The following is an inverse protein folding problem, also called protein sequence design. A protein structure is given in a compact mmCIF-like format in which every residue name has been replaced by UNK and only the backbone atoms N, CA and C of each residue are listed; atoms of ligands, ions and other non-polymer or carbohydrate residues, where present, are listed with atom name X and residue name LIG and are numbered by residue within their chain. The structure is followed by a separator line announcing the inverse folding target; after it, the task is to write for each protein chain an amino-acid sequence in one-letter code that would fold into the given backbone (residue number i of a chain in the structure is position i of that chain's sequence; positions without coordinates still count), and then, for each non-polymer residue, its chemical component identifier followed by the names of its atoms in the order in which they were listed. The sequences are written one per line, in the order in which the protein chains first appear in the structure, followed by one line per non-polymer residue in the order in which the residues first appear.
data_IF_230503133143
#
_entry.id   IF_230503133143
#
_cell.length_a   1.000
_cell.length_b   1.000
_cell.length_c   1.000
_cell.angle_alpha   90.00
_cell.angle_beta   90.00
_cell.angle_gamma   90.00
#
_symmetry.space_group_name_H-M   'P 1'
#
loop_
_entity.id
_entity.type
_entity.pdbx_description
1 polymer ?
#
# COMPACT_ATOMS: atom_id res chain seq x y z
N UNK A 1 1.36 -18.94 -24.26
CA UNK A 1 1.71 -19.20 -22.71
C UNK A 1 1.16 -17.99 -21.83
N UNK A 2 0.41 -17.98 -20.72
CA UNK A 2 0.04 -16.78 -20.17
C UNK A 2 0.55 -17.20 -19.11
N UNK A 3 1.56 -16.41 -18.62
CA UNK A 3 2.38 -16.59 -16.68
C UNK A 3 1.16 -15.41 -16.34
N UNK A 4 0.45 -16.23 -15.72
CA UNK A 4 -0.14 -15.38 -14.17
C UNK A 4 1.03 -15.13 -13.33
N UNK A 5 0.66 -13.93 -13.50
CA UNK A 5 1.75 -12.73 -12.37
C UNK A 5 1.19 -13.34 -11.11
N UNK A 6 1.75 -13.92 -10.34
CA UNK A 6 1.80 -14.54 -8.90
C UNK A 6 1.40 -12.99 -8.36
N UNK A 7 0.01 -12.38 -7.96
CA UNK A 7 0.18 -11.33 -6.95
C UNK A 7 -0.55 -11.86 -5.63
N UNK A 8 0.25 -11.13 -4.71
CA UNK A 8 0.32 -11.83 -3.07
C UNK A 8 -0.84 -10.78 -2.67
N UNK A 9 -1.63 -10.26 -2.04
CA UNK A 9 -2.23 -9.69 -1.06
C UNK A 9 -2.18 -9.75 -0.15
N UNK A 10 -1.32 -8.49 1.22
CA UNK A 10 -1.13 -8.77 2.57
C UNK A 10 -2.05 -8.53 3.25
N UNK A 11 -2.89 -9.06 4.23
CA UNK A 11 -4.20 -9.27 4.92
C UNK A 11 -3.25 -8.43 6.08
N UNK A 12 -4.57 -7.83 7.25
CA UNK A 12 -3.92 -6.97 8.43
C UNK A 12 -2.74 -7.72 9.58
N UNK A 13 -2.36 -8.89 9.18
CA UNK A 13 -1.81 -10.00 10.21
C UNK A 13 -0.56 -10.28 9.51
N UNK A 14 -0.31 -9.44 8.63
CA UNK A 14 1.19 -9.73 7.16
C UNK A 14 1.64 -10.86 6.43
N UNK A 15 0.08 -11.68 6.76
CA UNK A 15 0.39 -12.69 5.44
C UNK A 15 -0.11 -12.68 4.20
N UNK A 16 0.44 -13.11 3.25
CA UNK A 16 -0.10 -12.95 2.04
C UNK A 16 -0.70 -14.36 1.50
N UNK A 17 -1.98 -13.90 0.72
CA UNK A 17 -3.10 -14.45 0.20
C UNK A 17 -2.86 -14.39 -1.27
N UNK A 18 -3.32 -14.93 -2.22
CA UNK A 18 -3.61 -14.94 -3.46
C UNK A 18 -4.28 -13.34 -3.75
N UNK A 19 -3.76 -12.74 -4.55
CA UNK A 19 -4.66 -11.61 -4.81
C UNK A 19 -5.92 -12.17 -5.40
N UNK A 20 -6.91 -11.79 -5.54
CA UNK A 20 -8.05 -12.41 -5.95
C UNK A 20 -8.04 -11.85 -7.64
N UNK A 21 -8.33 -13.11 -8.49
CA UNK A 21 -7.99 -13.06 -10.07
C UNK A 21 -8.55 -11.85 -10.51
N UNK A 22 -9.93 -10.91 -9.94
CA UNK A 22 -10.18 -9.38 -10.86
C UNK A 22 -9.26 -8.63 -10.73
N UNK A 23 -8.18 -8.20 -9.04
CA UNK A 23 -7.06 -7.70 -9.47
C UNK A 23 -6.37 -8.07 -10.10
N UNK A 24 -6.25 -9.20 -10.65
CA UNK A 24 -4.76 -9.53 -11.56
C UNK A 24 -5.32 -9.29 -13.11
N UNK A 25 -6.50 -9.49 -13.55
CA UNK A 25 -7.11 -9.35 -14.67
C UNK A 25 -7.07 -7.71 -15.01
N UNK A 26 -7.32 -6.87 -13.99
CA UNK A 26 -7.39 -5.00 -14.03
C UNK A 26 -6.13 -4.97 -14.21
N UNK A 27 -5.06 -5.27 -13.37
CA UNK A 27 -3.41 -4.50 -13.30
C UNK A 27 -3.06 -5.08 -14.77
N UNK A 28 -3.02 -6.42 -15.74
CA UNK A 28 -2.98 -7.39 -16.63
C UNK A 28 -3.73 -6.74 -18.27
N UNK A 29 -4.91 -6.72 -18.16
CA UNK A 29 -5.60 -5.93 -19.30
C UNK A 29 -6.01 -4.34 -19.37
N UNK A 30 -5.93 -3.76 -20.59
CA UNK A 30 -5.98 -2.26 -20.49
C UNK A 30 -7.70 -2.08 -19.47
N UNK A 31 -7.97 -2.42 -18.59
CA UNK A 31 -9.12 -1.79 -17.65
C UNK A 31 -8.56 -0.84 -16.43
N UNK A 32 -8.92 -0.32 -17.03
CA UNK A 32 -8.53 0.83 -15.59
C UNK A 32 -9.13 0.48 -14.48
N UNK A 33 -7.56 -0.36 -13.95
CA UNK A 33 -7.57 -1.07 -12.29
C UNK A 33 -8.49 -0.07 -10.85
N UNK A 34 -8.72 1.59 -11.19
CA UNK A 34 -10.10 1.52 -10.53
C UNK A 34 -11.43 1.04 -10.83
N UNK A 35 -11.83 0.97 -11.78
CA UNK A 35 -12.84 0.17 -12.41
C UNK A 35 -13.07 -1.14 -11.85
N UNK A 36 -12.08 -2.19 -11.63
CA UNK A 36 -12.13 -3.93 -11.29
C UNK A 36 -11.97 -3.48 -9.57
N UNK A 37 -11.46 -2.87 -9.30
CA UNK A 37 -11.34 -2.79 -7.71
C UNK A 37 -12.73 -2.19 -7.12
N UNK A 38 -13.52 -1.67 -8.26
CA UNK A 38 -15.06 -0.96 -7.49
C UNK A 38 -14.67 0.69 -7.96
N UNK A 39 -14.88 1.14 -7.99
CA UNK A 39 -15.20 2.37 -8.56
C UNK A 39 -14.85 3.63 -7.04
N UNK A 40 -14.35 3.04 -6.34
CA UNK A 40 -13.84 3.52 -5.32
C UNK A 40 -12.61 3.53 -4.49
N UNK A 41 -11.23 3.13 -4.83
CA UNK A 41 -10.18 2.35 -5.17
C UNK A 41 -9.70 3.24 -5.68
N UNK A 42 -8.74 4.11 -5.04
CA UNK A 42 -7.37 4.47 -5.26
C UNK A 42 -6.06 3.39 -5.46
N UNK A 43 -4.99 3.59 -6.31
CA UNK A 43 -3.81 2.69 -6.66
C UNK A 43 -3.08 3.70 -6.80
N UNK A 44 -1.78 3.11 -6.07
CA UNK A 44 -0.43 3.93 -6.26
C UNK A 44 0.45 3.07 -6.13
N UNK A 45 1.60 3.25 -6.57
CA UNK A 45 2.88 3.21 -6.77
C UNK A 45 3.94 3.04 -5.77
N UNK A 46 4.17 2.12 -4.92
CA UNK A 46 5.11 2.71 -3.75
C UNK A 46 6.22 3.19 -4.21
N UNK A 47 6.72 2.87 -5.39
CA UNK A 47 8.15 3.04 -6.14
C UNK A 47 7.95 4.94 -6.68
N UNK A 48 6.44 5.50 -6.48
CA UNK A 48 6.08 7.19 -6.75
C UNK A 48 5.89 7.67 -5.80
N UNK A 49 6.25 7.01 -4.21
CA UNK A 49 6.13 7.57 -2.79
C UNK A 49 7.88 8.06 -2.74
N UNK A 50 7.67 9.34 -2.47
CA UNK A 50 8.57 10.23 -2.48
C UNK A 50 9.08 10.60 -0.65
N UNK A 51 9.97 9.38 -0.10
CA UNK A 51 9.56 9.43 1.70
C UNK A 51 10.74 11.42 1.94
N UNK A 52 10.39 11.24 3.11
CA UNK A 52 11.15 12.63 3.69
C UNK A 52 12.57 12.06 4.13
N UNK A 53 13.30 12.88 4.53
CA UNK A 53 14.92 12.84 4.77
C UNK A 53 15.05 11.39 5.64
N UNK A 54 13.78 11.24 6.50
CA UNK A 54 14.36 10.04 8.32
C UNK A 54 13.83 8.99 6.81
N UNK A 55 13.41 8.75 5.43
CA UNK A 55 12.64 7.87 5.07
C UNK A 55 11.61 7.61 5.23
N UNK A 56 10.65 8.23 5.34
CA UNK A 56 9.20 8.53 5.89
C UNK A 56 8.07 8.54 5.13
N UNK A 57 7.21 8.42 4.62
CA UNK A 57 6.29 8.65 4.24
C UNK A 57 4.97 8.81 5.09
N UNK A 58 3.79 9.49 5.16
CA UNK A 58 2.92 9.93 5.09
C UNK A 58 1.47 9.51 4.28
N UNK A 59 0.84 8.92 3.91
CA UNK A 59 -0.52 8.82 3.25
C UNK A 59 -1.44 9.54 3.96
N UNK A 60 -1.66 11.10 3.31
CA UNK A 60 -2.99 11.47 3.36
C UNK A 60 -3.88 11.39 2.74
N UNK A 61 -5.13 11.25 3.02
CA UNK A 61 -6.36 11.40 2.31
C UNK A 61 -7.24 12.48 2.68
N UNK A 62 -7.73 12.72 1.71
CA UNK A 62 -9.68 13.91 1.35
C UNK A 62 -10.68 13.45 1.30
N UNK A 63 -11.33 13.68 2.08
CA UNK A 63 -13.03 13.34 1.36
C UNK A 63 -13.13 11.71 1.99
N UNK A 64 -13.79 11.39 0.84
CA UNK A 64 -14.68 9.96 1.39
C UNK A 64 -13.72 8.95 0.95
N UNK A 65 -12.48 9.09 0.72
CA UNK A 65 -11.44 7.98 0.21
C UNK A 65 -11.30 6.72 1.76
N UNK A 66 -12.07 5.84 1.50
CA UNK A 66 -11.84 4.39 2.20
C UNK A 66 -10.85 3.52 2.55
N UNK A 67 -10.18 3.61 0.83
CA UNK A 67 -9.67 2.18 0.43
C UNK A 67 -8.56 3.04 -0.97
N UNK A 68 -7.07 2.48 -0.20
CA UNK A 68 -6.23 2.62 -1.23
C UNK A 68 -5.32 1.12 -1.19
N UNK A 69 -5.23 0.52 -2.38
CA UNK A 69 -4.13 -0.27 -3.20
C UNK A 69 -2.75 0.00 -3.42
N UNK A 70 -1.63 -0.24 -2.94
CA UNK A 70 -0.52 0.01 -2.64
C UNK A 70 0.44 -1.09 -3.68
N UNK A 71 0.52 -0.98 -4.95
CA UNK A 71 1.84 -1.99 -5.47
C UNK A 71 3.11 -1.68 -4.87
N UNK A 72 3.59 -2.55 -5.15
CA UNK A 72 5.01 -2.76 -4.14
C UNK A 72 5.92 -3.67 -5.17
N UNK A 73 7.66 -2.92 -5.78
CA UNK A 73 7.85 -4.60 -5.77
C UNK A 73 8.70 -5.10 -4.41
N UNK A 74 8.51 -4.41 -3.67
CA UNK A 74 9.48 -4.53 -1.89
C UNK A 74 8.60 -5.46 -1.37
N UNK A 75 9.36 -5.74 -0.13
CA UNK A 75 8.84 -7.00 0.96
C UNK A 75 8.06 -5.95 2.03
N UNK A 76 6.99 -6.65 2.42
CA UNK A 76 6.62 -5.83 4.04
C UNK A 76 7.92 -6.54 4.79
N UNK A 77 8.19 -5.81 5.78
CA UNK A 77 9.31 -6.47 6.82
C UNK A 77 8.29 -6.30 8.06
N UNK A 78 7.89 -5.07 8.48
CA UNK A 78 7.01 -4.97 9.72
C UNK A 78 5.79 -3.83 9.37
N UNK A 79 4.50 -4.35 10.17
CA UNK A 79 3.34 -3.52 9.85
C UNK A 79 2.74 -3.69 11.67
N UNK A 80 2.63 -2.18 11.89
CA UNK A 80 1.89 -1.78 13.52
C UNK A 80 1.34 -0.92 13.72
N UNK A 81 1.37 0.00 15.10
CA UNK A 81 0.75 1.00 15.28
C UNK A 81 2.00 2.12 15.60
N UNK A 82 2.12 2.90 15.27
CA UNK A 82 2.97 3.83 15.76
C UNK A 82 3.08 4.49 17.14
N UNK A 83 4.09 4.15 17.69
CA UNK A 83 4.08 4.91 18.74
C UNK A 83 4.32 6.19 18.87
N UNK A 84 4.49 7.36 20.06
CA UNK A 84 4.66 8.83 19.95
C UNK A 84 6.06 8.96 18.85
N UNK A 85 5.96 9.47 17.66
CA UNK A 85 6.95 9.98 16.57
C UNK A 85 6.66 11.13 16.18
N UNK A 86 7.25 11.96 15.46
CA UNK A 86 7.00 13.21 14.80
C UNK A 86 8.43 12.78 13.69
N UNK A 87 8.01 12.99 12.39
CA UNK A 87 9.31 12.55 11.41
C UNK A 87 9.84 13.59 10.87
N UNK A 88 10.63 13.46 9.91
CA UNK A 88 11.61 14.13 9.86
C UNK A 88 10.95 15.68 8.69
N UNK A 89 9.70 15.30 8.49
CA UNK A 89 9.36 16.14 7.63
C UNK A 89 7.92 17.14 8.46
N UNK A 90 8.04 17.14 9.58
CA UNK A 90 7.45 17.42 10.78
C UNK A 90 5.87 17.06 11.38
N UNK A 91 5.70 15.67 10.76
CA UNK A 91 4.24 15.09 10.81
C UNK A 91 4.26 14.24 12.20
N UNK A 92 3.23 14.53 12.75
CA UNK A 92 2.53 13.93 13.89
C UNK A 92 2.41 12.43 13.63
N UNK A 93 2.91 11.36 13.43
CA UNK A 93 1.96 10.25 13.52
C UNK A 93 1.77 9.15 14.29
N UNK A 94 1.94 10.03 15.62
CA UNK A 94 1.63 9.07 17.08
C UNK A 94 -0.16 8.56 16.97
N UNK A 95 0.13 7.40 17.32
CA UNK A 95 -1.61 5.94 16.69
C UNK A 95 -1.28 5.72 15.40
N UNK A 96 -1.03 6.18 14.28
CA UNK A 96 -1.41 5.78 12.84
C UNK A 96 -0.97 4.51 12.71
N UNK A 97 -1.46 3.63 11.87
CA UNK A 97 -0.60 2.62 11.73
C UNK A 97 0.41 2.86 10.63
N UNK A 98 1.42 1.79 10.71
CA UNK A 98 2.30 1.98 9.85
C UNK A 98 2.92 0.79 9.06
N UNK A 99 3.75 0.60 7.58
CA UNK A 99 4.05 -0.80 7.42
C UNK A 99 5.70 -0.08 6.63
N UNK A 100 6.13 -1.14 7.21
CA UNK A 100 8.08 -0.72 6.75
C UNK A 100 8.45 -1.74 5.93
N UNK A 101 8.72 -1.10 4.69
CA UNK A 101 9.23 -2.03 3.24
C UNK A 101 10.91 -2.23 3.65
N UNK A 102 10.82 -3.92 3.20
CA UNK A 102 12.92 -3.98 2.60
C UNK A 102 13.35 -3.01 1.78
N UNK A 103 14.43 -2.42 2.31
CA UNK A 103 14.95 -1.58 1.36
C UNK A 103 13.92 -0.04 1.30
N UNK A 104 13.35 0.05 1.85
CA UNK A 104 12.49 1.01 1.12
C UNK A 104 12.02 1.85 2.87
N UNK A 105 10.64 2.52 2.12
CA UNK A 105 10.11 3.83 3.46
C UNK A 105 9.49 3.19 4.01
N UNK A 106 9.35 3.89 5.47
CA UNK A 106 8.25 3.77 6.03
C UNK A 106 6.90 4.18 5.91
N UNK A 107 6.02 3.92 5.35
CA UNK A 107 4.28 4.27 5.00
C UNK A 107 3.51 4.61 6.22
N UNK A 108 2.99 5.43 7.05
CA UNK A 108 2.31 5.59 7.93
C UNK A 108 0.95 5.92 7.05
N UNK A 109 -0.15 5.42 7.49
CA UNK A 109 -1.16 6.13 7.12
C UNK A 109 -2.56 5.85 8.50
N UNK A 110 -3.76 6.41 7.70
CA UNK A 110 -4.63 6.76 8.98
C UNK A 110 -5.53 5.29 9.61
N UNK A 111 -6.03 4.77 10.72
CA UNK A 111 -6.10 3.76 11.13
C UNK A 111 -7.71 3.68 10.52
N UNK A 112 -8.22 5.05 9.81
CA UNK A 112 -9.68 4.80 9.12
C UNK A 112 -9.60 4.22 7.98
N UNK A 113 -8.35 4.44 7.13
CA UNK A 113 -8.35 4.35 5.56
C UNK A 113 -7.51 2.55 5.48
N UNK A 114 -8.40 1.54 4.91
CA UNK A 114 -8.24 0.59 4.50
C UNK A 114 -6.62 0.51 3.32
N UNK A 115 -5.82 0.28 3.87
CA UNK A 115 -4.45 -0.33 3.04
C UNK A 115 -4.55 -1.48 2.70
N UNK A 116 -4.66 -1.56 1.29
CA UNK A 116 -4.18 -2.87 0.80
C UNK A 116 -2.89 -3.19 -0.32
N UNK A 117 -2.22 -4.01 -0.14
CA UNK A 117 -1.10 -3.98 -0.58
C UNK A 117 -0.63 -5.06 -1.03
N UNK A 118 0.01 -5.19 -2.67
CA UNK A 118 0.23 -6.18 -3.80
C UNK A 118 1.47 -6.03 -4.14
N UNK A 119 1.82 -6.91 -3.71
CA UNK A 119 3.45 -7.26 -4.18
C UNK A 119 3.35 -7.60 -6.01
N UNK A 120 4.24 -7.02 -6.50
CA UNK A 120 4.02 -6.88 -8.15
C UNK A 120 5.83 -7.74 -8.14
N UNK A 121 5.78 -8.59 -9.02
CA UNK A 121 6.96 -8.62 -9.72
C UNK A 121 7.84 -8.05 -10.24
N UNK A 122 9.02 -6.90 -10.27
CA UNK A 122 9.37 -6.50 -10.72
C UNK A 122 10.01 -7.31 -12.41
#
# INVERSE_FOLDING_TARGET
MSAARDLLRIREDGRYEEAASGVLEALLGAVDPARAVGATATVLHLEDVVPDEGGEAVLRHGGDLRRVVLLSTRDVEETGRAVPHVTAAGEDVSGMRFVRFAGGPTLYHAASLELEIVRVRG
#
